data_IF_443651963622
#
_entry.id   IF_443651963622
#
_cell.length_a   1.000
_cell.length_b   1.000
_cell.length_c   1.000
_cell.angle_alpha   90.00
_cell.angle_beta   90.00
_cell.angle_gamma   90.00
#
_symmetry.space_group_name_H-M   'P 1'
#
loop_
_entity.id
_entity.type
_entity.pdbx_description
1 polymer ?
#
# COMPACT_ATOMS: atom_id res chain seq x y z
N UNK A 1 -12.53 -1.04 10.19
CA UNK A 1 -12.71 -1.02 8.62
C UNK A 1 -11.96 -1.22 7.39
N UNK A 2 -11.99 -2.40 6.47
CA UNK A 2 -11.14 -2.13 5.83
C UNK A 2 -12.21 -2.01 4.15
N UNK A 3 -12.23 -0.52 3.72
CA UNK A 3 -12.78 -0.04 2.87
C UNK A 3 -12.39 -0.90 1.36
N UNK A 4 -12.40 -1.43 0.85
CA UNK A 4 -12.07 -2.29 -0.52
C UNK A 4 -13.00 -1.96 -1.44
N UNK A 5 -12.11 -1.58 -2.96
CA UNK A 5 -12.89 -1.47 -3.70
C UNK A 5 -13.36 -2.53 -4.56
N UNK A 6 -14.35 -2.45 -5.43
CA UNK A 6 -14.81 -3.55 -6.17
C UNK A 6 -13.66 -4.00 -6.57
N UNK A 7 -12.51 -3.86 -7.09
CA UNK A 7 -11.85 -5.16 -7.23
C UNK A 7 -10.87 -5.11 -5.90
N UNK A 8 -11.28 -5.36 -4.69
CA UNK A 8 -10.77 -5.87 -3.67
C UNK A 8 -9.07 -5.21 -2.97
N UNK A 9 -9.16 -3.68 -3.73
CA UNK A 9 -8.18 -2.84 -3.54
C UNK A 9 -8.57 -1.81 -1.83
N UNK A 10 -7.59 -1.90 -1.38
CA UNK A 10 -7.65 -1.32 0.12
C UNK A 10 -6.93 0.00 -0.39
N UNK A 11 -7.58 0.90 0.62
CA UNK A 11 -6.58 2.69 0.42
C UNK A 11 -5.09 2.63 0.03
N UNK A 12 -4.69 1.63 0.60
CA UNK A 12 -2.90 1.42 0.66
C UNK A 12 -2.80 1.55 -1.00
N UNK A 13 -3.40 0.52 -1.58
CA UNK A 13 -3.19 0.11 -3.17
C UNK A 13 -3.44 1.52 -3.74
N UNK A 14 -4.24 1.83 -3.65
CA UNK A 14 -4.82 3.08 -4.78
C UNK A 14 -3.69 3.99 -4.12
N UNK A 15 -3.10 4.45 -2.86
CA UNK A 15 -1.97 5.34 -2.69
C UNK A 15 -0.89 4.86 -3.56
N UNK A 16 -0.35 3.87 -3.93
CA UNK A 16 0.91 3.15 -3.79
C UNK A 16 0.87 3.50 -5.31
N UNK A 17 -0.51 3.04 -5.95
CA UNK A 17 -1.05 3.48 -7.71
C UNK A 17 -1.00 4.64 -7.89
N UNK A 18 -1.07 5.54 -7.39
CA UNK A 18 -0.74 6.87 -7.57
C UNK A 18 0.65 7.84 -7.28
N UNK A 19 1.22 7.37 -6.76
CA UNK A 19 2.56 7.09 -6.14
C UNK A 19 2.66 8.29 -4.81
N UNK A 20 1.93 8.18 -3.64
CA UNK A 20 1.29 9.15 -2.95
C UNK A 20 2.05 8.32 -2.08
N UNK A 21 3.04 8.93 -1.45
CA UNK A 21 3.89 8.09 -0.38
C UNK A 21 3.22 8.84 0.95
N UNK A 22 3.18 10.06 0.73
CA UNK A 22 2.62 10.18 2.24
C UNK A 22 1.62 10.06 2.46
N UNK A 23 0.40 9.64 1.53
CA UNK A 23 -0.91 9.11 1.82
C UNK A 23 -0.83 7.73 2.45
N UNK A 24 0.00 6.72 1.60
CA UNK A 24 0.24 5.71 2.03
C UNK A 24 1.09 5.35 3.49
N UNK A 25 2.01 6.25 3.93
CA UNK A 25 2.87 6.37 5.40
C UNK A 25 1.54 6.53 5.95
N UNK A 26 0.37 7.30 5.96
CA UNK A 26 -0.58 8.02 6.69
C UNK A 26 -1.73 7.04 6.82
N UNK A 27 -1.75 6.17 5.45
CA UNK A 27 -2.58 4.73 5.99
C UNK A 27 -2.07 3.69 6.79
N UNK A 28 -1.10 3.40 6.47
CA UNK A 28 0.07 2.40 7.34
C UNK A 28 0.36 2.62 8.48
N UNK A 29 0.26 3.52 9.23
CA UNK A 29 0.32 4.37 10.52
C UNK A 29 -1.47 4.34 11.36
N UNK A 30 -2.32 4.66 10.36
CA UNK A 30 -3.67 4.10 10.82
C UNK A 30 -4.17 2.84 10.78
N UNK A 31 -3.44 1.89 10.62
CA UNK A 31 -3.89 0.54 10.56
C UNK A 31 -4.53 -0.33 9.51
N UNK A 32 -3.64 0.55 8.25
CA UNK A 32 -3.95 -0.48 7.10
C UNK A 32 -2.53 -1.64 7.04
N UNK A 33 -2.83 -2.91 6.66
CA UNK A 33 -2.22 -3.69 5.82
C UNK A 33 -1.64 -3.36 4.81
N UNK A 34 -0.03 -3.54 4.81
CA UNK A 34 1.20 -3.33 3.68
C UNK A 34 0.98 -4.66 3.02
N UNK A 35 0.37 -5.80 3.37
CA UNK A 35 0.61 -7.29 2.67
C UNK A 35 -1.17 -7.18 2.25
N UNK A 36 -1.78 -6.40 2.64
CA UNK A 36 -3.24 -6.74 1.88
C UNK A 36 -3.10 -7.18 0.46
N UNK A 37 -3.80 -8.01 -0.04
CA UNK A 37 -3.60 -8.83 -1.52
C UNK A 37 -5.30 -8.34 -2.10
N UNK A 38 -5.01 -7.45 -3.15
CA UNK A 38 -6.47 -7.48 -3.76
C UNK A 38 -7.13 -8.11 -4.70
N UNK A 39 -8.04 -8.34 -5.25
CA UNK A 39 -8.35 -9.42 -6.13
C UNK A 39 -7.70 -10.60 -7.42
N UNK A 40 -6.73 -9.75 -7.65
CA UNK A 40 -5.38 -10.01 -8.37
C UNK A 40 -4.54 -10.71 -8.13
N UNK A 41 -4.45 -10.68 -6.36
CA UNK A 41 -3.17 -10.97 -5.58
C UNK A 41 -2.37 -9.78 -5.68
N UNK A 42 -2.63 -8.54 -5.73
CA UNK A 42 -1.55 -7.94 -6.15
C UNK A 42 -1.42 -7.16 -4.91
N UNK A 43 -0.53 -6.96 -4.58
CA UNK A 43 -0.01 -5.80 -2.84
C UNK A 43 0.06 -4.32 -3.41
N UNK A 44 -0.19 -3.50 -2.21
CA UNK A 44 0.50 -2.17 -2.36
C UNK A 44 1.99 -2.35 -3.12
N UNK A 45 2.61 -2.61 -2.87
CA UNK A 45 3.98 -2.93 -3.35
C UNK A 45 4.11 -2.88 -4.39
N UNK A 46 3.40 -3.91 -5.20
CA UNK A 46 2.69 -4.61 -6.80
C UNK A 46 3.11 -3.18 -7.32
N UNK A 47 1.44 -2.54 -6.81
CA UNK A 47 1.38 -1.25 -7.59
C UNK A 47 2.60 -0.21 -7.17
N UNK A 48 2.89 0.31 -6.16
CA UNK A 48 3.91 1.36 -6.00
C UNK A 48 5.30 0.41 -7.11
N UNK A 49 5.36 -0.49 -7.53
CA UNK A 49 6.62 -0.91 -8.08
C UNK A 49 6.28 -0.91 -9.82
N UNK A 50 4.98 -0.84 -9.97
CA UNK A 50 4.50 -0.49 -11.53
C UNK A 50 4.19 0.32 -11.59
N UNK A 51 4.03 1.48 -10.69
CA UNK A 51 3.82 2.89 -10.45
C UNK A 51 5.58 3.43 -11.05
N UNK A 52 6.60 2.66 -10.63
CA UNK A 52 7.69 3.03 -10.68
C UNK A 52 8.18 4.03 -9.34
N UNK A 53 7.48 4.26 -8.35
CA UNK A 53 7.10 4.82 -7.05
C UNK A 53 8.16 4.87 -5.90
N UNK A 54 9.80 5.07 -6.13
CA UNK A 54 10.68 4.39 -5.05
C UNK A 54 10.33 4.60 -3.90
N UNK A 55 9.96 5.86 -3.70
CA UNK A 55 9.27 6.96 -2.45
C UNK A 55 7.76 6.23 -1.81
N UNK A 56 7.22 5.17 -2.48
CA UNK A 56 6.07 4.71 -1.82
C UNK A 56 6.66 2.91 -1.34
N UNK A 57 7.78 2.53 -2.46
CA UNK A 57 8.34 1.19 -1.92
C UNK A 57 9.08 1.24 -0.77
N UNK A 58 9.86 2.68 -0.47
CA UNK A 58 10.52 2.92 0.82
C UNK A 58 9.62 3.08 2.47
N UNK A 59 8.32 3.57 2.17
CA UNK A 59 7.45 3.86 3.12
C UNK A 59 7.02 2.07 3.39
N UNK A 60 6.54 1.08 2.13
CA UNK A 60 6.32 0.16 2.34
C UNK A 60 7.32 -0.58 3.17
N UNK A 61 8.35 -0.93 2.82
CA UNK A 61 9.43 -1.15 3.11
C UNK A 61 9.90 -0.83 4.61
N UNK A 62 9.95 -0.18 4.77
CA UNK A 62 9.94 0.72 6.64
C UNK A 62 8.58 0.03 7.70
N UNK A 63 7.03 -0.17 6.51
CA UNK A 63 6.41 -0.50 8.18
C UNK A 63 6.53 -2.14 7.71
N UNK A 64 6.59 -2.74 6.98
CA UNK A 64 7.23 -4.21 7.09
C UNK A 64 8.40 -4.11 7.83
N UNK A 65 9.74 -3.81 7.52
CA UNK A 65 10.70 -3.79 8.76
C UNK A 65 10.46 -3.03 10.30
N UNK A 66 9.06 -2.45 10.54
CA UNK A 66 8.22 -2.75 12.28
C UNK A 66 8.06 -4.09 12.78
N UNK A 67 8.99 -4.77 12.84
CA UNK A 67 9.13 -6.15 13.32
C UNK A 67 9.70 -5.71 15.19
N UNK A 68 8.97 -5.60 15.69
CA UNK A 68 8.83 -5.45 17.70
C UNK A 68 7.96 -6.67 18.01
#
# INVERSE_FOLDING_TARGET
MQSLSGRGQSPAHLAACGGQAFCLLWLLQTAADANQQDASGETPMHKAARAGSLECISVLMASEAHFE
#
